data_IF_589041767777
#
_entry.id   IF_589041767777
#
_cell.length_a   1.000
_cell.length_b   1.000
_cell.length_c   1.000
_cell.angle_alpha   90.00
_cell.angle_beta   90.00
_cell.angle_gamma   90.00
#
_symmetry.space_group_name_H-M   'P 1'
#
loop_
_entity.id
_entity.type
_entity.pdbx_description
1 polymer ?
#
# COMPACT_ATOMS: atom_id res chain seq x y z
N UNK A 1 66.46 -30.61 26.66
CA UNK A 1 66.08 -30.69 28.45
C UNK A 1 64.88 -29.75 28.77
N UNK A 2 64.01 -30.03 29.02
CA UNK A 2 63.38 -29.48 30.04
C UNK A 2 61.82 -28.39 29.49
N UNK A 3 60.48 -28.37 29.53
CA UNK A 3 59.83 -28.21 30.29
C UNK A 3 58.79 -26.97 30.29
N UNK A 4 57.89 -26.38 30.50
CA UNK A 4 56.99 -26.73 31.22
C UNK A 4 55.50 -25.89 29.88
N UNK A 5 54.21 -26.82 30.74
CA UNK A 5 53.17 -26.94 30.30
C UNK A 5 52.20 -25.53 31.23
N UNK A 6 51.62 -24.82 30.98
CA UNK A 6 50.17 -24.18 31.85
C UNK A 6 48.64 -24.74 31.14
N UNK A 7 48.29 -25.47 31.47
CA UNK A 7 46.46 -25.84 31.78
C UNK A 7 46.27 -25.19 33.03
N UNK A 8 45.26 -24.31 33.03
CA UNK A 8 44.27 -24.03 34.42
C UNK A 8 43.33 -24.84 34.38
N UNK A 9 42.93 -25.66 35.05
CA UNK A 9 42.13 -26.90 35.67
C UNK A 9 41.46 -26.10 37.10
N UNK A 10 40.17 -25.49 37.02
CA UNK A 10 39.55 -25.48 37.99
C UNK A 10 38.85 -26.37 38.17
N UNK A 11 38.88 -27.00 39.31
CA UNK A 11 38.37 -27.73 40.13
C UNK A 11 37.32 -27.69 40.88
N UNK A 12 35.70 -27.86 40.78
CA UNK A 12 34.37 -27.38 41.41
C UNK A 12 34.11 -29.06 42.14
N UNK A 13 34.37 -29.38 43.41
CA UNK A 13 33.55 -30.01 44.62
C UNK A 13 32.47 -30.97 43.92
N UNK A 14 32.47 -32.12 43.28
CA UNK A 14 31.41 -33.36 43.88
C UNK A 14 31.61 -33.38 45.38
N UNK A 15 30.53 -33.40 46.02
CA UNK A 15 30.73 -34.35 47.56
C UNK A 15 29.34 -34.84 47.67
N UNK A 16 29.76 -36.64 47.84
CA UNK A 16 29.20 -37.64 48.09
C UNK A 16 27.62 -38.12 48.78
N UNK A 17 26.90 -38.38 48.54
CA UNK A 17 26.22 -39.33 48.82
C UNK A 17 25.48 -38.98 50.74
N UNK A 18 23.85 -39.57 50.60
CA UNK A 18 23.57 -40.34 51.60
C UNK A 18 22.49 -40.99 50.88
N UNK A 19 22.24 -42.38 51.23
CA UNK A 19 20.92 -43.18 50.72
C UNK A 19 20.35 -43.66 52.10
N UNK A 20 19.19 -43.56 52.23
CA UNK A 20 18.27 -44.65 51.65
C UNK A 20 16.65 -44.11 52.43
N UNK A 21 15.46 -45.24 52.55
CA UNK A 21 15.33 -46.31 51.41
C UNK A 21 13.94 -45.87 50.81
N UNK A 22 13.37 -46.67 49.91
CA UNK A 22 12.33 -46.89 49.47
C UNK A 22 10.95 -46.71 49.76
N UNK A 23 9.91 -46.08 49.35
CA UNK A 23 8.13 -46.07 50.18
C UNK A 23 7.83 -45.06 48.60
N UNK A 24 6.58 -45.98 48.25
CA UNK A 24 5.76 -45.66 47.47
C UNK A 24 5.47 -44.13 47.79
N UNK A 25 5.22 -43.21 46.38
CA UNK A 25 4.47 -42.37 46.58
C UNK A 25 4.62 -41.55 45.14
N UNK A 26 3.54 -41.56 44.47
CA UNK A 26 2.75 -40.79 43.44
C UNK A 26 3.73 -39.43 42.89
N UNK A 27 3.13 -39.05 41.94
CA UNK A 27 3.20 -37.37 41.57
C UNK A 27 5.28 -36.86 40.93
N UNK A 28 4.95 -36.26 39.85
CA UNK A 28 6.46 -36.35 39.19
C UNK A 28 6.95 -35.11 40.02
N UNK A 29 8.18 -35.01 40.34
CA UNK A 29 8.87 -33.50 40.95
C UNK A 29 10.04 -33.45 39.98
N UNK A 30 10.00 -33.18 39.02
CA UNK A 30 11.24 -32.49 38.25
C UNK A 30 11.15 -31.05 39.49
N UNK A 31 12.94 -31.28 40.25
CA UNK A 31 13.12 -30.45 41.43
C UNK A 31 13.15 -28.88 41.31
N UNK A 32 12.72 -28.09 41.70
CA UNK A 32 12.63 -26.45 41.28
C UNK A 32 13.79 -26.02 40.51
N UNK A 33 15.06 -26.90 41.09
CA UNK A 33 16.36 -26.32 39.77
C UNK A 33 16.48 -27.05 38.61
N UNK A 34 15.82 -28.39 38.81
CA UNK A 34 15.67 -29.00 37.08
C UNK A 34 14.61 -28.17 36.45
N UNK A 35 13.40 -27.58 36.99
CA UNK A 35 12.36 -26.56 36.14
C UNK A 35 13.02 -25.60 36.16
N UNK A 36 13.87 -24.62 36.66
CA UNK A 36 14.76 -23.56 36.58
C UNK A 36 16.26 -23.64 35.24
N UNK A 37 16.58 -24.82 35.67
CA UNK A 37 17.86 -24.92 34.02
C UNK A 37 16.54 -25.53 32.94
N UNK A 38 15.29 -25.93 32.73
CA UNK A 38 14.80 -26.20 31.67
C UNK A 38 14.62 -24.92 31.15
N UNK A 39 13.81 -23.96 31.91
CA UNK A 39 13.71 -22.91 31.51
C UNK A 39 14.63 -21.68 31.12
N UNK A 40 15.93 -21.98 31.75
CA UNK A 40 16.49 -21.50 31.44
C UNK A 40 17.36 -22.07 30.26
N UNK A 41 17.27 -23.31 29.76
CA UNK A 41 17.43 -23.81 28.24
C UNK A 41 15.93 -23.42 27.43
N UNK A 42 14.97 -23.57 28.01
CA UNK A 42 14.11 -23.06 26.94
C UNK A 42 14.23 -21.59 26.85
N UNK A 43 14.40 -20.52 27.36
CA UNK A 43 14.54 -19.30 26.88
C UNK A 43 15.66 -19.05 26.41
N UNK A 44 16.80 -19.64 26.39
CA UNK A 44 18.31 -19.52 25.63
C UNK A 44 17.91 -20.13 24.21
N UNK A 45 17.18 -21.47 24.09
CA UNK A 45 16.75 -22.19 23.25
C UNK A 45 16.34 -21.40 22.19
N UNK A 46 17.08 -20.33 21.32
CA UNK A 46 16.02 -19.66 19.91
C UNK A 46 15.60 -20.52 19.07
N UNK A 47 15.72 -21.61 19.31
CA UNK A 47 14.51 -22.55 18.14
C UNK A 47 12.73 -22.83 18.34
N UNK A 48 12.91 -22.45 19.58
CA UNK A 48 11.47 -22.85 20.07
C UNK A 48 11.13 -21.16 20.55
N UNK A 49 11.68 -20.46 20.60
CA UNK A 49 10.96 -18.86 20.81
C UNK A 49 10.89 -18.34 19.27
N UNK A 50 11.65 -19.27 18.68
CA UNK A 50 10.93 -19.15 16.88
C UNK A 50 9.81 -19.63 16.46
N UNK A 51 9.04 -20.21 17.48
CA UNK A 51 7.66 -21.10 17.19
C UNK A 51 6.68 -20.25 16.46
N UNK A 52 6.86 -19.76 15.16
CA UNK A 52 5.95 -18.93 14.67
C UNK A 52 6.85 -18.46 12.97
N UNK A 53 8.35 -18.32 13.28
CA UNK A 53 9.11 -18.50 12.03
C UNK A 53 8.74 -19.57 10.77
N UNK A 54 8.99 -20.77 11.21
CA UNK A 54 8.78 -21.89 10.29
C UNK A 54 7.38 -21.79 9.54
N UNK A 55 6.53 -21.26 9.69
CA UNK A 55 5.79 -20.87 8.29
C UNK A 55 6.81 -19.34 7.87
N UNK A 56 7.49 -19.55 6.96
CA UNK A 56 8.24 -19.34 6.01
C UNK A 56 7.44 -18.58 5.22
N UNK A 57 5.93 -17.43 5.69
CA UNK A 57 5.89 -16.84 4.38
C UNK A 57 7.35 -15.77 4.14
N UNK A 58 7.89 -16.56 2.88
CA UNK A 58 8.69 -15.33 2.78
C UNK A 58 8.93 -14.01 2.71
N UNK A 59 8.95 -13.44 3.30
CA UNK A 59 9.30 -11.82 2.81
C UNK A 59 9.08 -11.56 1.83
N UNK A 60 8.32 -10.87 1.18
CA UNK A 60 7.91 -10.41 -0.12
C UNK A 60 8.74 -9.31 -0.06
N UNK A 61 9.85 -9.37 -0.81
CA UNK A 61 10.83 -8.11 -1.16
C UNK A 61 9.93 -7.44 -1.42
N UNK A 62 9.43 -6.32 -0.58
CA UNK A 62 8.78 -5.09 -0.62
C UNK A 62 9.43 -3.82 -1.83
N UNK A 63 8.69 -3.97 -3.16
CA UNK A 63 9.25 -3.08 -4.03
C UNK A 63 8.92 -1.97 -4.16
N UNK A 64 9.21 -1.14 -3.62
CA UNK A 64 8.99 0.57 -4.11
C UNK A 64 8.92 0.80 -5.42
N UNK A 65 7.32 0.89 -6.13
CA UNK A 65 7.65 1.64 -7.62
C UNK A 65 7.34 2.52 -7.89
N UNK A 66 7.03 3.76 -8.39
CA UNK A 66 7.01 4.72 -8.98
C UNK A 66 6.96 5.25 -10.42
N UNK A 67 5.89 4.60 -11.05
CA UNK A 67 5.55 5.27 -12.54
C UNK A 67 5.35 6.46 -12.30
N UNK A 68 6.45 6.38 -14.05
CA UNK A 68 6.53 8.32 -14.55
C UNK A 68 5.15 8.61 -15.37
N UNK A 69 4.37 9.12 -14.65
CA UNK A 69 3.02 9.61 -14.97
C UNK A 69 3.12 10.73 -16.69
N UNK A 70 2.95 10.07 -17.67
CA UNK A 70 2.87 11.16 -18.92
C UNK A 70 2.42 11.74 -19.68
N UNK A 71 0.53 11.19 -19.11
CA UNK A 71 -0.75 12.00 -19.00
C UNK A 71 -1.81 11.56 -17.89
N UNK A 72 -1.74 12.65 -17.39
CA UNK A 72 -2.24 13.77 -17.81
C UNK A 72 -0.58 15.01 -17.76
N UNK A 73 -0.54 15.96 -18.69
CA UNK A 73 0.32 17.07 -18.38
C UNK A 73 0.07 18.33 -17.97
N UNK A 74 0.92 19.24 -17.58
CA UNK A 74 0.34 20.83 -17.19
C UNK A 74 -0.38 21.08 -18.02
N UNK A 75 -0.26 20.70 -19.31
CA UNK A 75 -1.15 21.50 -20.58
C UNK A 75 -2.21 20.93 -20.80
N UNK A 76 -2.44 19.87 -20.21
CA UNK A 76 -3.66 19.23 -19.89
C UNK A 76 -5.35 20.23 -19.98
N UNK A 77 -6.11 19.82 -20.43
CA UNK A 77 -7.31 20.80 -19.73
C UNK A 77 -8.92 19.54 -20.15
N UNK A 78 -9.21 19.21 -18.91
CA UNK A 78 -10.29 18.19 -18.83
C UNK A 78 -11.72 18.57 -18.90
N UNK A 79 -12.84 18.10 -18.38
CA UNK A 79 -14.22 18.29 -18.62
C UNK A 79 -14.56 17.40 -17.84
N UNK A 80 -15.15 17.65 -16.91
CA UNK A 80 -15.85 16.83 -15.62
C UNK A 80 -17.13 15.82 -16.40
N UNK A 81 -17.35 14.82 -15.71
CA UNK A 81 -18.20 13.89 -16.28
C UNK A 81 -17.81 12.59 -17.56
N UNK A 82 -16.76 13.39 -18.25
CA UNK A 82 -15.95 12.48 -19.38
C UNK A 82 -15.05 11.18 -19.00
N UNK A 83 -14.49 10.34 -19.74
CA UNK A 83 -14.13 9.69 -19.69
C UNK A 83 -12.54 10.05 -20.60
N UNK A 84 -10.89 9.88 -19.48
CA UNK A 84 -10.20 10.07 -20.40
C UNK A 84 -8.73 9.02 -19.95
N UNK A 85 -7.82 8.43 -21.06
CA UNK A 85 -6.84 7.76 -20.60
C UNK A 85 -5.50 8.69 -19.98
N UNK A 86 -5.18 7.91 -18.80
CA UNK A 86 -4.24 8.38 -18.03
C UNK A 86 -3.19 7.34 -18.19
N UNK A 87 -1.85 7.46 -18.72
CA UNK A 87 -1.04 6.82 -19.26
C UNK A 87 0.27 7.28 -18.25
N UNK A 88 1.54 6.32 -18.49
CA UNK A 88 2.28 6.20 -17.42
C UNK A 88 3.49 5.56 -18.17
N UNK A 89 5.08 5.79 -17.99
CA UNK A 89 5.85 4.91 -18.45
C UNK A 89 5.88 3.67 -17.09
N UNK A 90 6.20 2.39 -17.97
CA UNK A 90 6.47 1.48 -16.87
C UNK A 90 7.60 0.63 -17.36
N UNK A 91 8.36 1.31 -18.32
CA UNK A 91 9.68 0.26 -18.95
C UNK A 91 11.10 -0.10 -17.65
N UNK A 92 10.82 0.16 -16.52
CA UNK A 92 11.53 0.28 -15.46
C UNK A 92 11.40 -0.47 -14.49
N UNK A 93 10.04 -1.03 -14.65
CA UNK A 93 9.69 -2.19 -13.68
C UNK A 93 10.12 -3.43 -13.57
N UNK A 94 10.41 -3.89 -12.20
CA UNK A 94 11.22 -4.74 -11.72
C UNK A 94 10.14 -6.15 -12.13
N UNK A 95 11.23 -7.14 -12.09
CA UNK A 95 10.31 -8.11 -12.42
C UNK A 95 9.29 -9.23 -11.26
N UNK A 96 10.08 -8.49 -10.18
CA UNK A 96 9.87 -8.91 -8.83
C UNK A 96 7.76 -8.05 -8.71
N UNK A 97 7.74 -7.28 -9.61
CA UNK A 97 6.53 -6.53 -9.14
C UNK A 97 5.42 -6.30 -10.40
N UNK A 98 5.92 -7.39 -11.81
CA UNK A 98 4.92 -7.89 -12.87
C UNK A 98 3.66 -8.07 -12.60
N UNK A 99 3.23 -8.54 -11.23
CA UNK A 99 1.63 -8.36 -10.41
C UNK A 99 1.39 -7.26 -9.80
N UNK A 100 1.78 -6.12 -9.90
CA UNK A 100 1.45 -5.14 -9.04
C UNK A 100 -0.12 -4.92 -9.52
N UNK A 101 -0.99 -4.44 -9.04
CA UNK A 101 -2.23 -3.92 -8.70
C UNK A 101 -1.96 -2.80 -8.64
N UNK A 102 -2.71 -1.40 -9.45
CA UNK A 102 -2.72 -0.12 -9.26
C UNK A 102 -3.77 0.50 -8.97
N UNK A 103 -3.90 1.83 -8.55
CA UNK A 103 -5.35 2.52 -8.20
C UNK A 103 -4.73 4.04 -8.65
N UNK A 104 -6.06 4.24 -9.77
CA UNK A 104 -5.68 5.97 -10.14
C UNK A 104 -6.95 6.47 -9.12
N UNK A 105 -5.98 7.69 -8.44
CA UNK A 105 -7.01 9.12 -7.49
C UNK A 105 -7.04 9.71 -7.91
N UNK A 106 -7.86 10.76 -8.22
CA UNK A 106 -8.30 12.12 -8.29
C UNK A 106 -7.72 13.23 -7.05
N UNK A 107 -7.00 14.16 -7.20
CA UNK A 107 -6.96 14.91 -6.16
C UNK A 107 -6.53 16.70 -6.83
N UNK A 108 -6.54 17.17 -5.29
CA UNK A 108 -6.29 18.85 -5.96
C UNK A 108 -5.13 19.41 -5.02
N UNK A 109 -3.82 20.36 -5.23
CA UNK A 109 -2.81 20.90 -4.54
C UNK A 109 -3.30 22.17 -4.33
N UNK A 110 -4.10 23.03 -3.48
CA UNK A 110 -4.01 24.69 -3.52
C UNK A 110 -2.72 25.14 -3.24
N UNK A 111 -2.68 26.49 -4.00
CA UNK A 111 -2.42 27.20 -4.54
C UNK A 111 -1.50 27.92 -3.06
N UNK A 112 -1.67 27.52 -1.50
CA UNK A 112 -1.51 28.09 -0.37
C UNK A 112 -0.47 26.50 0.12
N UNK A 113 -0.16 25.46 -0.28
CA UNK A 113 0.20 24.05 0.02
C UNK A 113 -1.07 23.85 1.34
N UNK A 114 -1.75 24.39 1.47
CA UNK A 114 -2.59 23.91 2.28
C UNK A 114 -3.32 22.45 1.78
N UNK A 115 -3.24 21.79 2.86
CA UNK A 115 -4.27 20.37 3.20
C UNK A 115 -3.16 19.28 2.16
N UNK A 116 -2.13 19.62 1.53
CA UNK A 116 -1.28 18.19 0.76
C UNK A 116 -2.02 17.81 -0.67
N UNK A 117 -2.04 16.52 -1.12
CA UNK A 117 -2.77 15.74 -1.94
C UNK A 117 -4.70 16.09 -2.04
N UNK A 118 -4.95 16.19 -1.17
CA UNK A 118 -6.63 16.12 -1.67
C UNK A 118 -7.36 15.03 -2.49
N UNK A 119 -6.36 13.85 -2.00
CA UNK A 119 -7.27 12.56 -2.64
C UNK A 119 -8.15 12.34 -2.31
N UNK A 120 -9.65 12.70 -2.71
CA UNK A 120 -11.11 12.71 -2.38
C UNK A 120 -11.42 11.24 -3.44
N UNK A 121 -11.31 11.09 -4.89
CA UNK A 121 -11.94 10.86 -5.99
C UNK A 121 -11.05 9.08 -6.19
N UNK A 122 -11.42 8.26 -6.22
CA UNK A 122 -10.85 6.80 -6.71
C UNK A 122 -11.16 6.67 -8.13
N UNK A 123 -10.64 6.95 -9.28
CA UNK A 123 -11.00 6.91 -10.71
C UNK A 123 -10.53 5.43 -11.17
N UNK A 124 -10.26 4.71 -10.98
CA UNK A 124 -9.67 3.08 -11.74
C UNK A 124 -9.07 2.37 -10.32
N UNK A 125 -9.63 1.54 -9.80
CA UNK A 125 -8.52 0.03 -9.51
C UNK A 125 -8.59 -1.02 -10.25
N UNK A 126 -7.34 -1.74 -9.30
CA UNK A 126 -7.28 -3.08 -9.71
C UNK A 126 -6.44 -3.32 -10.83
N UNK A 127 -5.57 -2.47 -11.84
CA UNK A 127 -5.43 -2.55 -12.81
C UNK A 127 -3.91 -3.07 -13.05
N UNK A 128 -3.00 -4.31 -14.07
CA UNK A 128 -2.11 -4.09 -13.65
C UNK A 128 -1.13 -2.90 -14.05
N UNK A 129 -0.29 -2.92 -13.25
CA UNK A 129 0.50 -1.70 -13.28
C UNK A 129 1.25 -1.65 -14.57
N UNK A 130 2.26 -2.91 -15.34
CA UNK A 130 2.25 -2.55 -16.60
C UNK A 130 1.55 -2.49 -17.60
N UNK A 131 0.47 -2.40 -17.75
CA UNK A 131 -0.56 -1.74 -18.79
C UNK A 131 -0.30 -0.48 -19.37
N UNK A 132 0.50 0.81 -18.36
CA UNK A 132 1.15 1.67 -18.68
C UNK A 132 -0.20 2.54 -19.39
N UNK A 133 -1.52 2.31 -18.98
CA UNK A 133 -2.48 2.81 -19.39
C UNK A 133 -3.86 2.38 -18.79
N UNK A 134 -4.62 3.32 -18.41
CA UNK A 134 -6.21 3.29 -17.89
C UNK A 134 -7.02 4.28 -18.62
N UNK A 135 -8.29 4.17 -18.78
CA UNK A 135 -9.01 4.75 -19.21
C UNK A 135 -9.92 5.54 -17.60
N UNK A 136 -10.03 6.19 -17.15
CA UNK A 136 -10.74 6.94 -16.13
C UNK A 136 -12.17 7.75 -16.56
N UNK A 137 -13.06 7.51 -15.88
CA UNK A 137 -14.18 8.37 -15.78
C UNK A 137 -14.27 9.60 -14.63
N UNK A 138 -14.33 10.82 -15.10
CA UNK A 138 -14.44 11.85 -13.92
C UNK A 138 -15.71 12.22 -13.19
N UNK A 139 -15.79 12.09 -12.17
CA UNK A 139 -17.27 12.53 -11.59
C UNK A 139 -17.95 13.79 -12.40
N UNK A 140 -18.95 13.81 -12.75
CA UNK A 140 -19.84 15.14 -13.46
C UNK A 140 -19.73 16.44 -12.37
N UNK A 141 -19.87 16.11 -11.07
CA UNK A 141 -19.73 17.17 -9.93
C UNK A 141 -18.55 18.04 -9.60
N UNK A 142 -17.20 17.71 -10.18
CA UNK A 142 -16.69 17.82 -10.01
C UNK A 142 -16.29 19.58 -10.22
N UNK A 143 -16.11 20.49 -9.07
CA UNK A 143 -15.37 21.70 -9.23
C UNK A 143 -14.94 22.45 -10.43
N UNK A 144 -14.59 23.52 -11.25
CA UNK A 144 -13.61 24.13 -12.06
C UNK A 144 -12.53 23.97 -11.25
N UNK A 145 -11.39 23.99 -11.60
CA UNK A 145 -10.51 24.11 -10.75
C UNK A 145 -8.20 23.86 -11.81
N UNK A 146 -7.78 24.73 -11.77
CA UNK A 146 -6.33 24.28 -12.23
C UNK A 146 -5.20 23.68 -11.59
N UNK A 147 -5.33 23.25 -10.39
CA UNK A 147 -4.79 22.95 -9.50
C UNK A 147 -5.22 21.50 -9.36
N UNK A 148 -5.57 20.36 -10.40
CA UNK A 148 -5.81 19.09 -9.77
C UNK A 148 -4.66 17.85 -10.32
N UNK A 149 -4.78 16.99 -9.59
CA UNK A 149 -3.74 16.16 -9.44
C UNK A 149 -4.05 14.76 -10.24
N UNK A 150 -3.58 14.24 -11.12
CA UNK A 150 -4.11 12.72 -10.90
C UNK A 150 -2.34 11.70 -9.56
N UNK A 151 -2.51 10.46 -8.96
CA UNK A 151 -2.09 10.23 -8.31
C UNK A 151 -2.50 8.28 -8.88
N UNK A 152 -1.15 7.57 -9.59
CA UNK A 152 -1.38 6.31 -9.81
C UNK A 152 -0.57 5.56 -8.63
N UNK A 153 -1.11 5.27 -8.25
CA UNK A 153 -0.51 4.14 -7.18
C UNK A 153 -0.39 2.76 -7.39
N UNK A 154 0.73 1.85 -7.55
CA UNK A 154 0.97 0.88 -7.38
C UNK A 154 0.86 0.36 -5.70
N UNK A 155 2.51 -0.01 -4.96
CA UNK A 155 2.56 0.20 -3.65
C UNK A 155 3.41 1.61 -3.22
N UNK A 156 3.39 2.23 -4.10
CA UNK A 156 3.59 4.06 -3.72
C UNK A 156 3.13 4.34 -4.93
N UNK A 157 2.73 5.84 -4.38
CA UNK A 157 2.09 6.69 -5.23
C UNK A 157 3.18 7.35 -6.06
N UNK A 158 2.79 8.49 -7.20
CA UNK A 158 3.50 9.04 -7.96
C UNK A 158 2.48 10.50 -8.60
N UNK A 159 2.95 11.45 -8.28
CA UNK A 159 1.71 12.52 -8.69
C UNK A 159 1.89 13.07 -10.19
N UNK A 160 0.93 13.39 -11.02
CA UNK A 160 1.23 14.12 -12.11
C UNK A 160 1.51 15.66 -11.79
N UNK A 161 2.08 16.88 -12.84
CA UNK A 161 2.22 17.71 -12.59
C UNK A 161 0.64 17.97 -12.49
N UNK A 162 0.11 19.25 -12.03
CA UNK A 162 -1.09 19.91 -11.83
C UNK A 162 -1.53 20.58 -13.23
N UNK A 163 -3.15 20.35 -13.63
CA UNK A 163 -3.47 20.37 -14.43
C UNK A 163 -5.11 20.65 -14.64
N UNK A 164 -5.90 21.50 -15.53
CA UNK A 164 -7.29 21.84 -15.40
C UNK A 164 -8.33 20.94 -15.53
N UNK A 165 -9.57 21.43 -14.79
CA UNK A 165 -10.66 20.33 -15.19
C UNK A 165 -11.50 21.46 -15.13
N UNK A 166 -12.53 21.34 -16.22
CA UNK A 166 -13.68 22.61 -16.24
C UNK A 166 -14.90 21.70 -15.52
N UNK A 167 -16.01 22.39 -15.66
CA UNK A 167 -17.09 21.74 -14.91
C UNK A 167 -17.80 21.13 -16.25
N UNK A 168 -18.35 20.44 -15.61
CA UNK A 168 -19.29 19.39 -16.77
C UNK A 168 -20.12 20.34 -17.55
N UNK A 169 -20.27 20.88 -18.85
CA UNK A 169 -20.59 21.72 -19.30
C UNK A 169 -22.59 20.84 -19.61
N UNK A 170 -23.56 21.67 -18.99
CA UNK A 170 -25.13 20.64 -19.06
C UNK A 170 -25.92 20.72 -20.19
N UNK A 171 -25.31 20.15 -21.00
CA UNK A 171 -25.83 19.97 -22.85
C UNK A 171 -27.42 19.99 -22.59
N UNK A 172 -27.45 18.85 -21.31
CA UNK A 172 -28.69 18.33 -21.40
C UNK A 172 -29.65 19.72 -21.08
N UNK A 173 -29.27 20.40 -20.51
CA UNK A 173 -30.27 21.83 -19.88
C UNK A 173 -30.40 22.32 -21.45
N UNK A 174 -28.94 23.33 -21.66
CA UNK A 174 -29.25 24.11 -22.75
C UNK A 174 -29.69 23.80 -23.87
N UNK A 175 -29.79 21.82 -24.30
CA UNK A 175 -30.31 21.93 -25.00
C UNK A 175 -32.40 21.85 -25.13
N UNK A 176 -32.36 21.76 -24.00
CA UNK A 176 -33.93 21.50 -23.35
C UNK A 176 -34.47 23.24 -23.46
N UNK A 177 -33.77 23.88 -23.15
CA UNK A 177 -33.90 25.94 -23.29
C UNK A 177 -33.86 26.39 -25.00
N UNK A 178 -32.98 25.30 -25.64
CA UNK A 178 -33.32 25.78 -27.40
C UNK A 178 -34.07 25.13 -28.06
N UNK A 179 -34.34 23.80 -27.64
CA UNK A 179 -35.81 23.11 -28.02
C UNK A 179 -36.85 23.99 -27.70
N UNK A 180 -36.90 24.46 -26.73
CA UNK A 180 -38.38 25.47 -26.09
C UNK A 180 -38.11 26.44 -26.60
N UNK A 181 -37.13 27.21 -26.68
CA UNK A 181 -36.94 28.89 -27.74
C UNK A 181 -37.59 28.01 -29.21
N UNK A 182 -36.85 27.13 -30.02
CA UNK A 182 -37.08 27.08 -30.97
C UNK A 182 -39.07 26.76 -31.43
N UNK A 183 -39.29 25.67 -30.76
CA UNK A 183 -41.06 25.48 -30.19
C UNK A 183 -41.73 26.76 -30.17
N UNK A 184 -41.46 27.55 -29.48
CA UNK A 184 -42.31 28.74 -28.90
C UNK A 184 -42.31 29.82 -30.28
N UNK A 185 -40.69 29.70 -31.02
CA UNK A 185 -40.48 30.74 -31.92
C UNK A 185 -41.64 30.10 -32.95
N UNK A 186 -41.32 28.94 -33.35
CA UNK A 186 -42.39 28.00 -34.54
C UNK A 186 -44.22 28.54 -34.18
N UNK A 187 -44.34 28.40 -33.17
CA UNK A 187 -45.65 29.17 -32.79
C UNK A 187 -46.05 30.31 -33.53
N UNK A 188 -44.97 31.60 -32.68
CA UNK A 188 -45.16 32.53 -32.99
C UNK A 188 -45.04 32.83 -34.59
N UNK A 189 -44.36 32.07 -35.59
CA UNK A 189 -44.63 32.16 -36.61
C UNK A 189 -45.34 31.64 -37.64
N UNK A 190 -46.30 30.64 -36.65
CA UNK A 190 -47.23 30.19 -37.01
C UNK A 190 -48.61 31.12 -37.18
N UNK A 191 -48.48 32.04 -36.26
CA UNK A 191 -49.64 32.91 -35.78
C UNK A 191 -50.55 32.24 -34.71
N UNK A 192 -50.08 31.23 -34.28
CA UNK A 192 -50.78 30.56 -33.09
C UNK A 192 -50.74 31.44 -31.30
#
# INVERSE_FOLDING_TARGET
MQLSSLLLTASLLVSSVVCAPAAVASFGTSSDAELMLKRQYENTNWDNVMLGRDTMEELEKRIVYNPHITSPTAATVWTAGQTYTVTWDASDLPTEAENYTGQIKLGYVPADGSGGLNLHWTLADGFAIKSEETSVTLPADLAERDDYIVVVLGDSGNASPKFTIKSATSENEELGDIIDEKINKAFAQAGM
#
